data_IF_909347960465
#
_entry.id   IF_909347960465
#
_cell.length_a   1.000
_cell.length_b   1.000
_cell.length_c   1.000
_cell.angle_alpha   90.00
_cell.angle_beta   90.00
_cell.angle_gamma   90.00
#
_symmetry.space_group_name_H-M   'P 1'
#
loop_
_entity.id
_entity.type
_entity.pdbx_description
1 polymer ?
#
# COMPACT_ATOMS: atom_id res chain seq x y z
N UNK A 1 -36.66 -27.17 -27.46
CA UNK A 1 -36.35 -28.11 -27.34
C UNK A 1 -34.68 -27.37 -27.29
N UNK A 2 -34.35 -27.00 -25.95
CA UNK A 2 -32.58 -26.35 -25.82
C UNK A 2 -32.78 -26.17 -24.23
N UNK A 3 -31.43 -27.23 -24.15
CA UNK A 3 -31.39 -27.62 -22.40
C UNK A 3 -31.02 -26.28 -21.67
N UNK A 4 -31.75 -26.38 -20.47
CA UNK A 4 -31.34 -25.16 -19.26
C UNK A 4 -30.49 -25.96 -19.07
N UNK A 5 -28.95 -25.23 -19.02
CA UNK A 5 -27.51 -25.73 -18.39
C UNK A 5 -28.02 -25.05 -16.80
N UNK A 6 -28.17 -26.03 -15.95
CA UNK A 6 -28.05 -25.66 -14.73
C UNK A 6 -27.15 -25.09 -14.28
N UNK A 7 -26.14 -24.23 -14.41
CA UNK A 7 -25.18 -23.81 -13.36
C UNK A 7 -25.15 -24.17 -11.88
N UNK A 8 -24.88 -25.21 -11.76
CA UNK A 8 -24.86 -25.47 -10.03
C UNK A 8 -23.70 -24.59 -9.51
N UNK A 9 -24.16 -23.53 -8.76
CA UNK A 9 -23.31 -22.22 -7.99
C UNK A 9 -22.63 -23.67 -7.13
N UNK A 10 -21.09 -23.19 -7.25
CA UNK A 10 -19.83 -24.10 -6.28
C UNK A 10 -20.33 -23.16 -4.85
N UNK A 11 -20.41 -24.05 -3.76
CA UNK A 11 -20.83 -23.76 -2.45
C UNK A 11 -19.85 -22.29 -2.01
N UNK A 12 -18.82 -22.15 -2.44
CA UNK A 12 -18.07 -20.87 -2.43
C UNK A 12 -18.77 -19.52 -3.20
N UNK A 13 -19.34 -19.44 -3.88
CA UNK A 13 -20.16 -18.82 -5.00
C UNK A 13 -21.20 -18.10 -4.30
N UNK A 14 -21.91 -19.17 -3.68
CA UNK A 14 -23.70 -18.92 -2.64
C UNK A 14 -22.81 -18.42 -1.28
N UNK A 15 -21.74 -18.64 -0.91
CA UNK A 15 -21.23 -17.85 0.45
C UNK A 15 -20.76 -16.86 -0.14
N UNK A 16 -20.05 -16.76 -1.05
CA UNK A 16 -19.52 -15.08 -1.49
C UNK A 16 -20.39 -14.30 -1.75
N UNK A 17 -21.73 -15.14 -2.47
CA UNK A 17 -23.26 -14.49 -2.79
C UNK A 17 -23.81 -14.07 -1.58
N UNK A 18 -24.04 -14.65 -0.73
CA UNK A 18 -24.70 -14.56 1.16
C UNK A 18 -23.83 -13.41 1.51
N UNK A 19 -22.62 -13.44 1.59
CA UNK A 19 -21.76 -12.72 2.27
C UNK A 19 -21.63 -11.08 1.62
N UNK A 20 -22.15 -11.05 0.39
CA UNK A 20 -22.11 -9.77 -0.26
C UNK A 20 -23.91 -9.43 -0.07
N UNK A 21 -24.93 -10.36 -0.07
CA UNK A 21 -26.31 -9.73 0.40
C UNK A 21 -26.40 -9.25 1.74
N UNK A 22 -25.44 -9.71 2.85
CA UNK A 22 -25.20 -9.03 4.12
C UNK A 22 -24.09 -8.33 4.33
N UNK A 23 -23.61 -7.79 3.78
CA UNK A 23 -22.12 -6.53 3.43
C UNK A 23 -21.30 -6.99 4.48
N UNK A 24 -19.60 -6.49 4.73
CA UNK A 24 -19.19 -7.17 5.36
C UNK A 24 -18.98 -6.39 6.60
N UNK A 25 -18.67 -7.19 7.54
CA UNK A 25 -18.56 -6.56 9.43
C UNK A 25 -17.42 -5.32 9.34
N UNK A 26 -17.18 -4.90 10.22
CA UNK A 26 -16.71 -3.75 10.19
C UNK A 26 -14.98 -4.39 10.85
N UNK A 27 -14.88 -5.35 11.41
CA UNK A 27 -14.12 -5.93 11.77
C UNK A 27 -13.01 -6.71 10.40
N UNK A 28 -14.01 -7.04 10.10
CA UNK A 28 -13.27 -7.24 8.23
C UNK A 28 -12.64 -6.48 7.34
N UNK A 29 -13.82 -5.45 7.09
CA UNK A 29 -12.98 -4.50 6.95
C UNK A 29 -11.85 -3.57 7.12
N UNK A 30 -11.55 -3.73 8.60
CA UNK A 30 -10.48 -3.24 9.13
C UNK A 30 -8.88 -4.18 8.75
N UNK A 31 -9.35 -5.18 8.68
CA UNK A 31 -8.38 -6.65 8.26
C UNK A 31 -8.12 -6.05 6.77
N UNK A 32 -9.20 -5.43 5.71
CA UNK A 32 -8.68 -5.41 4.12
C UNK A 32 -8.21 -4.23 3.96
N UNK A 33 -8.86 -3.39 5.00
CA UNK A 33 -8.01 -1.98 5.15
C UNK A 33 -6.30 -2.20 5.86
N UNK A 34 -6.23 -2.75 6.36
CA UNK A 34 -4.35 -2.79 6.83
C UNK A 34 -4.10 -3.77 5.43
N UNK A 35 -4.54 -4.89 4.73
CA UNK A 35 -3.99 -5.22 3.57
C UNK A 35 -4.02 -4.51 2.69
N UNK A 36 -4.78 -3.42 2.83
CA UNK A 36 -4.69 -2.34 1.61
C UNK A 36 -3.28 -1.17 1.26
N UNK A 37 -3.29 -0.91 3.12
CA UNK A 37 -2.22 -0.41 3.99
C UNK A 37 -1.29 -0.46 3.84
N UNK A 38 -0.89 -1.78 3.86
CA UNK A 38 0.87 -2.51 3.94
C UNK A 38 0.93 -2.63 2.53
N UNK A 39 1.67 -1.08 2.11
CA UNK A 39 2.15 -0.90 1.00
C UNK A 39 3.72 -0.48 1.09
N UNK A 40 4.79 -0.61 0.00
CA UNK A 40 5.84 -0.04 0.01
C UNK A 40 6.57 1.12 0.65
N UNK A 41 5.68 1.80 0.80
CA UNK A 41 6.30 3.25 1.81
C UNK A 41 7.26 2.43 3.04
N UNK A 42 6.35 1.60 3.79
CA UNK A 42 7.00 1.23 5.21
C UNK A 42 8.29 1.02 5.08
N UNK A 43 9.14 0.66 3.57
CA UNK A 43 10.71 0.14 3.11
C UNK A 43 11.20 1.64 3.48
N UNK A 44 10.86 2.72 3.11
CA UNK A 44 11.63 4.25 3.19
C UNK A 44 11.64 4.02 4.59
N UNK A 45 11.06 3.70 5.81
CA UNK A 45 10.95 4.37 6.86
C UNK A 45 12.50 4.49 7.92
N UNK A 46 13.10 3.56 8.06
CA UNK A 46 14.01 3.15 8.87
C UNK A 46 15.29 4.19 7.96
N UNK A 47 15.19 4.73 6.96
CA UNK A 47 15.98 5.54 6.34
C UNK A 47 15.23 7.22 6.72
N UNK A 48 14.08 7.56 6.40
CA UNK A 48 13.74 8.49 7.31
C UNK A 48 13.71 8.44 8.56
N UNK A 49 14.00 8.13 9.30
CA UNK A 49 14.45 8.22 10.67
C UNK A 49 15.66 8.33 10.64
N UNK A 50 16.62 7.81 9.90
CA UNK A 50 18.02 8.10 9.74
C UNK A 50 18.23 9.57 9.62
N UNK A 51 17.26 9.75 8.68
CA UNK A 51 17.39 11.93 7.81
C UNK A 51 16.90 12.58 9.48
N UNK A 52 15.67 12.08 9.82
CA UNK A 52 14.96 13.08 10.57
C UNK A 52 15.58 12.76 12.25
N UNK A 53 15.83 11.86 12.17
CA UNK A 53 16.26 11.20 14.13
C UNK A 53 14.68 10.72 15.01
N UNK A 54 14.65 10.21 15.56
CA UNK A 54 13.73 9.38 16.14
C UNK A 54 12.54 10.58 17.02
N UNK A 55 13.07 11.14 17.34
CA UNK A 55 11.66 12.47 17.63
C UNK A 55 11.32 13.18 16.63
N UNK A 56 11.30 13.43 15.52
CA UNK A 56 10.88 14.53 14.62
C UNK A 56 9.91 13.29 13.90
N UNK A 57 10.66 11.74 13.30
CA UNK A 57 10.38 11.28 12.29
C UNK A 57 8.40 10.38 12.97
N UNK A 58 9.04 10.29 14.39
CA UNK A 58 7.73 9.24 15.48
C UNK A 58 6.90 10.81 15.89
N UNK A 59 7.11 11.84 15.66
CA UNK A 59 6.23 13.16 15.79
C UNK A 59 5.72 13.29 14.53
N UNK A 60 6.00 13.25 13.40
CA UNK A 60 5.64 13.09 12.10
C UNK A 60 4.54 12.20 11.77
N UNK A 61 5.25 11.04 12.26
CA UNK A 61 4.38 9.84 11.95
C UNK A 61 2.76 10.03 13.03
N UNK A 62 2.84 10.18 13.80
CA UNK A 62 1.64 10.81 15.05
C UNK A 62 0.87 11.53 14.44
N UNK A 63 1.08 12.65 13.59
CA UNK A 63 0.66 13.71 13.29
C UNK A 63 -0.53 13.36 12.08
N UNK A 64 0.65 11.93 10.81
CA UNK A 64 -0.04 11.66 9.97
C UNK A 64 -0.87 10.64 10.32
N UNK A 65 -0.92 9.70 11.26
CA UNK A 65 -2.00 8.55 11.95
C UNK A 65 -3.15 9.59 12.30
N UNK A 66 -2.82 10.60 12.97
CA UNK A 66 -4.23 11.54 13.38
C UNK A 66 -5.21 12.14 12.29
N UNK A 67 -4.18 12.46 11.25
CA UNK A 67 -4.77 13.60 9.95
C UNK A 67 -5.66 12.26 9.51
N UNK A 68 -5.10 10.83 9.36
CA UNK A 68 -5.54 9.58 8.44
C UNK A 68 -6.96 9.34 9.31
N UNK A 69 -6.91 9.24 10.27
CA UNK A 69 -8.11 8.84 11.44
C UNK A 69 -8.92 9.94 11.24
N UNK A 70 -8.85 11.31 10.88
CA UNK A 70 -9.92 12.10 10.76
C UNK A 70 -10.23 11.55 9.36
N UNK A 71 -9.36 11.57 8.21
CA UNK A 71 -9.63 11.22 7.23
C UNK A 71 -11.08 10.28 7.49
N UNK A 72 -10.48 9.06 7.88
CA UNK A 72 -11.47 7.91 8.07
C UNK A 72 -13.08 8.29 8.65
N UNK A 73 -13.19 9.12 9.62
CA UNK A 73 -14.24 9.86 10.27
C UNK A 73 -14.79 10.54 9.36
N UNK A 74 -14.36 11.57 8.27
CA UNK A 74 -14.94 12.88 7.40
C UNK A 74 -15.59 11.37 6.57
N UNK A 75 -14.80 10.37 5.45
CA UNK A 75 -15.26 9.20 4.91
C UNK A 75 -16.98 8.85 5.49
N UNK A 76 -16.54 8.59 6.79
CA UNK A 76 -17.75 7.90 7.53
C UNK A 76 -18.71 9.16 7.39
N UNK A 77 -18.43 10.60 7.64
CA UNK A 77 -19.63 11.15 7.96
C UNK A 77 -19.91 11.27 6.30
N UNK A 78 -19.79 11.03 5.31
CA UNK A 78 -20.16 11.45 3.84
C UNK A 78 -20.76 10.43 3.54
N UNK A 79 -20.56 9.45 4.13
CA UNK A 79 -21.21 7.52 3.98
C UNK A 79 -22.83 7.54 4.33
N UNK A 80 -22.52 8.35 5.17
CA UNK A 80 -23.89 8.58 6.04
C UNK A 80 -24.77 9.17 5.61
N UNK A 81 -24.39 10.34 5.17
CA UNK A 81 -25.16 12.15 4.29
C UNK A 81 -25.13 11.41 2.90
N UNK A 82 -24.68 10.44 2.17
CA UNK A 82 -25.02 10.02 0.95
C UNK A 82 -24.93 8.74 0.84
N UNK A 83 -26.11 7.95 1.24
CA UNK A 83 -25.94 6.38 1.31
C UNK A 83 -26.47 5.68 0.38
N UNK A 84 -27.00 6.88 -0.61
CA UNK A 84 -26.99 6.45 -2.22
C UNK A 84 -26.10 6.67 -3.34
N UNK A 85 -25.30 6.92 -2.83
CA UNK A 85 -23.79 7.55 -3.58
C UNK A 85 -22.90 5.91 -3.41
N UNK A 86 -22.89 5.10 -4.36
CA UNK A 86 -22.26 4.12 -4.77
C UNK A 86 -20.85 4.39 -5.08
N UNK A 87 -20.26 5.46 -5.84
CA UNK A 87 -19.15 5.98 -6.32
C UNK A 87 -19.20 7.34 -5.91
N UNK A 88 -17.49 7.16 -5.31
CA UNK A 88 -17.10 8.70 -4.59
C UNK A 88 -17.21 9.96 -5.33
N UNK A 89 -17.12 9.62 -7.04
CA UNK A 89 -17.55 10.73 -7.76
C UNK A 89 -19.20 11.51 -6.95
N UNK A 90 -19.98 10.70 -7.42
CA UNK A 90 -21.37 11.00 -6.65
C UNK A 90 -21.52 11.86 -5.90
N UNK A 91 -20.97 11.80 -4.69
CA UNK A 91 -20.32 12.43 -3.45
C UNK A 91 -19.81 13.46 -3.63
N UNK A 92 -19.01 13.63 -4.70
CA UNK A 92 -18.20 14.96 -5.12
C UNK A 92 -19.15 15.81 -5.50
N UNK A 93 -20.31 15.26 -6.91
CA UNK A 93 -21.05 16.25 -7.24
C UNK A 93 -21.78 16.82 -6.68
N UNK A 94 -22.46 15.97 -5.57
CA UNK A 94 -23.48 16.46 -4.47
C UNK A 94 -22.69 17.60 -3.72
N UNK A 95 -21.44 17.75 -3.75
CA UNK A 95 -21.02 18.42 -2.74
C UNK A 95 -20.15 20.09 -3.64
N UNK A 96 -19.60 19.61 -4.57
CA UNK A 96 -19.14 20.65 -5.25
C UNK A 96 -19.31 20.80 -6.90
N UNK A 97 -20.66 19.80 -7.03
CA UNK A 97 -21.12 19.59 -8.62
C UNK A 97 -19.81 19.13 -9.83
N UNK A 98 -19.86 20.01 -10.77
CA UNK A 98 -18.68 19.07 -12.32
C UNK A 98 -17.38 19.32 -11.43
N UNK A 99 -17.15 20.42 -10.54
CA UNK A 99 -15.34 20.68 -10.07
C UNK A 99 -15.00 19.45 -9.28
N UNK A 100 -16.10 19.31 -8.29
CA UNK A 100 -16.15 18.50 -7.27
C UNK A 100 -15.70 16.65 -7.86
N UNK A 101 -16.22 16.29 -9.06
CA UNK A 101 -16.31 15.36 -9.83
C UNK A 101 -15.13 15.35 -10.68
N UNK A 102 -14.41 16.59 -11.38
CA UNK A 102 -13.10 16.79 -12.30
C UNK A 102 -11.99 16.62 -10.90
N UNK A 103 -11.89 17.19 -9.53
CA UNK A 103 -10.82 16.49 -9.07
C UNK A 103 -11.20 15.02 -8.60
N UNK A 104 -11.78 14.26 -8.45
CA UNK A 104 -11.79 12.91 -7.79
C UNK A 104 -11.64 12.40 -9.43
N UNK A 105 -11.93 12.56 -10.00
CA UNK A 105 -11.39 12.23 -11.56
C UNK A 105 -9.99 11.83 -11.49
N UNK A 106 -9.77 13.37 -11.51
CA UNK A 106 -8.21 13.95 -11.94
C UNK A 106 -7.26 12.88 -10.62
N UNK A 107 -7.29 12.87 -9.20
CA UNK A 107 -6.55 12.71 -8.25
C UNK A 107 -6.65 10.68 -8.30
N UNK A 108 -7.93 10.05 -8.86
CA UNK A 108 -8.07 8.59 -8.94
C UNK A 108 -7.20 8.13 -9.73
N UNK A 109 -7.12 9.02 -10.94
CA UNK A 109 -6.54 8.14 -12.36
C UNK A 109 -4.96 8.46 -12.37
N UNK A 110 -4.60 9.95 -11.54
CA UNK A 110 -2.98 9.95 -11.35
C UNK A 110 -2.67 9.10 -9.85
N UNK A 111 -3.26 8.95 -9.17
CA UNK A 111 -3.10 7.72 -8.50
C UNK A 111 -3.36 6.22 -9.13
N UNK A 112 -3.98 6.05 -10.24
CA UNK A 112 -4.05 4.31 -10.84
C UNK A 112 -2.42 4.57 -12.06
N UNK A 113 -2.20 5.82 -12.39
CA UNK A 113 -1.16 6.25 -13.28
C UNK A 113 0.49 5.99 -12.05
N UNK A 114 0.34 6.58 -11.20
CA UNK A 114 1.55 6.79 -10.06
C UNK A 114 1.84 5.43 -9.29
N UNK A 115 0.70 4.71 -9.34
CA UNK A 115 0.70 3.32 -8.30
C UNK A 115 1.84 2.39 -9.08
N UNK A 116 2.06 2.14 -10.32
CA UNK A 116 2.37 0.87 -11.07
C UNK A 116 3.58 1.28 -10.92
N UNK A 117 4.28 2.86 -11.23
CA UNK A 117 5.20 3.25 -11.51
C UNK A 117 6.11 2.72 -10.33
N UNK A 118 5.38 3.11 -9.10
CA UNK A 118 6.26 2.94 -7.91
C UNK A 118 6.53 1.77 -7.57
N UNK A 119 5.89 0.59 -8.18
CA UNK A 119 6.23 -0.82 -8.39
C UNK A 119 6.91 -1.39 -9.29
N UNK A 120 7.11 -0.59 -10.23
CA UNK A 120 7.80 -0.95 -11.70
C UNK A 120 9.13 -0.45 -10.67
N UNK A 121 9.71 0.48 -10.34
CA UNK A 121 10.71 1.23 -9.72
C UNK A 121 11.00 -0.35 -8.52
N UNK A 122 10.73 -0.53 -7.90
CA UNK A 122 11.03 -1.12 -6.76
C UNK A 122 10.91 -2.58 -6.87
N UNK A 123 10.53 -3.23 -7.81
CA UNK A 123 10.48 -4.51 -8.53
C UNK A 123 11.83 -4.87 -9.39
N UNK A 124 12.24 -3.35 -10.03
CA UNK A 124 13.91 -3.62 -10.61
C UNK A 124 14.93 -3.74 -10.09
N UNK A 125 14.79 -2.68 -8.91
CA UNK A 125 15.57 -2.38 -7.87
C UNK A 125 15.88 -3.99 -6.87
N UNK A 126 15.07 -4.69 -6.47
CA UNK A 126 14.63 -6.37 -6.18
C UNK A 126 15.45 -7.02 -7.03
N UNK A 127 15.15 -6.76 -7.71
CA UNK A 127 15.48 -8.09 -8.80
C UNK A 127 16.83 -7.40 -9.03
N UNK A 128 17.74 -6.44 -9.16
CA UNK A 128 19.16 -5.95 -9.26
C UNK A 128 19.84 -6.90 -7.83
N UNK A 129 19.03 -6.49 -6.90
CA UNK A 129 19.95 -7.29 -5.62
C UNK A 129 19.68 -8.81 -5.57
N UNK A 130 18.59 -9.17 -6.29
CA UNK A 130 18.88 -10.64 -6.78
C UNK A 130 19.64 -11.14 -7.35
N UNK A 131 20.14 -10.34 -8.40
CA UNK A 131 21.13 -10.29 -9.31
C UNK A 131 22.97 -10.36 -9.59
N UNK A 132 22.92 -9.86 -7.96
CA UNK A 132 23.74 -9.11 -7.21
C UNK A 132 25.46 -9.36 -7.75
N UNK A 133 25.12 -10.29 -8.08
CA UNK A 133 26.49 -11.02 -8.78
C UNK A 133 26.73 -10.67 -10.02
N UNK A 134 25.81 -10.75 -10.62
CA UNK A 134 25.40 -10.31 -12.60
C UNK A 134 26.04 -8.69 -12.76
N UNK A 135 25.86 -8.01 -11.74
CA UNK A 135 26.08 -6.78 -11.82
C UNK A 135 24.98 -6.04 -13.08
N UNK A 136 23.40 -6.81 -13.18
CA UNK A 136 22.70 -6.14 -13.97
C UNK A 136 22.72 -4.47 -13.95
N UNK A 137 22.58 -3.86 -15.34
CA UNK A 137 22.16 -2.55 -15.18
C UNK A 137 20.62 -2.01 -14.84
N UNK A 138 20.60 -0.85 -14.96
CA UNK A 138 19.52 -0.45 -14.11
C UNK A 138 18.22 -0.32 -15.14
N UNK A 139 18.79 -0.39 -16.29
CA UNK A 139 17.92 -0.40 -17.83
C UNK A 139 17.26 -1.69 -18.13
N UNK A 140 18.29 -2.95 -18.18
CA UNK A 140 18.42 -3.93 -18.40
C UNK A 140 17.20 -4.65 -17.48
N UNK A 141 16.98 -4.70 -16.03
CA UNK A 141 16.65 -5.03 -14.62
C UNK A 141 15.02 -4.47 -15.13
N UNK A 142 14.69 -3.03 -15.54
CA UNK A 142 13.75 -2.41 -15.86
C UNK A 142 13.05 -2.98 -17.02
N UNK A 143 13.73 -3.25 -17.83
CA UNK A 143 13.08 -3.99 -19.24
C UNK A 143 12.61 -5.54 -18.61
N UNK A 144 13.75 -6.04 -18.05
CA UNK A 144 13.32 -7.78 -17.79
C UNK A 144 11.85 -7.19 -16.72
N UNK A 145 11.78 -6.72 -15.95
CA UNK A 145 10.54 -6.54 -14.82
C UNK A 145 9.44 -5.90 -15.99
N UNK A 146 9.70 -5.05 -16.86
CA UNK A 146 8.47 -4.92 -17.71
C UNK A 146 8.34 -5.91 -18.87
N UNK A 147 9.01 -6.78 -19.11
CA UNK A 147 8.78 -7.62 -19.96
C UNK A 147 7.60 -9.66 -19.53
N UNK A 148 8.54 -9.42 -17.89
CA UNK A 148 8.01 -10.36 -16.82
C UNK A 148 6.20 -10.13 -16.68
N UNK A 149 5.90 -8.90 -16.38
CA UNK A 149 4.91 -8.22 -16.18
C UNK A 149 3.84 -8.36 -17.34
N UNK A 150 3.85 -8.31 -18.68
CA UNK A 150 3.22 -8.65 -19.71
C UNK A 150 2.57 -9.81 -19.31
N UNK A 151 3.08 -11.12 -19.52
CA UNK A 151 2.68 -12.27 -19.34
C UNK A 151 1.45 -12.45 -18.22
N UNK A 152 2.53 -12.06 -17.33
CA UNK A 152 1.58 -12.06 -15.82
C UNK A 152 0.01 -11.35 -15.35
N UNK A 153 0.10 -10.21 -16.17
CA UNK A 153 -0.93 -9.26 -16.62
C UNK A 153 -2.35 -10.31 -16.56
N UNK A 154 -2.16 -11.70 -17.10
CA UNK A 154 -3.38 -12.38 -17.05
C UNK A 154 -3.76 -13.07 -16.16
N UNK A 155 -2.92 -12.88 -14.93
CA UNK A 155 -3.45 -13.57 -13.50
C UNK A 155 -3.52 -12.71 -12.22
N UNK A 156 -5.13 -12.92 -11.94
CA UNK A 156 -6.01 -12.31 -11.18
C UNK A 156 -6.23 -12.67 -9.39
N UNK A 157 -5.13 -13.78 -9.95
CA UNK A 157 -5.34 -14.67 -7.96
C UNK A 157 -4.84 -13.61 -6.85
N UNK A 158 -5.02 -13.27 -6.36
CA UNK A 158 -4.82 -12.32 -4.41
C UNK A 158 -4.63 -13.73 -3.59
N UNK A 159 -3.31 -13.32 -3.42
CA UNK A 159 -2.67 -14.55 -2.41
C UNK A 159 -2.41 -13.81 -1.33
N UNK A 160 -2.28 -14.80 -0.01
CA UNK A 160 -2.22 -13.45 1.23
C UNK A 160 -0.79 -13.50 1.59
N UNK A 161 0.01 -12.21 1.01
CA UNK A 161 1.02 -12.06 1.32
C UNK A 161 1.69 -11.53 2.55
N UNK A 162 1.10 -11.18 3.50
CA UNK A 162 1.75 -11.88 4.58
C UNK A 162 2.37 -11.97 5.43
N UNK A 163 3.42 -13.17 5.27
CA UNK A 163 4.39 -13.43 5.03
C UNK A 163 5.98 -12.82 4.98
N UNK A 164 5.57 -12.27 3.71
CA UNK A 164 6.83 -11.55 3.38
C UNK A 164 7.68 -10.47 4.44
N UNK A 165 6.79 -9.59 5.13
CA UNK A 165 6.73 -8.64 6.35
C UNK A 165 7.44 -9.56 7.29
N UNK A 166 7.12 -10.79 7.90
CA UNK A 166 7.08 -11.46 8.91
C UNK A 166 9.10 -12.53 8.47
N UNK A 167 9.32 -12.77 7.19
CA UNK A 167 10.40 -12.75 6.74
C UNK A 167 11.20 -11.55 7.18
N UNK A 168 11.29 -10.41 6.53
CA UNK A 168 11.41 -9.43 7.00
C UNK A 168 12.21 -9.20 8.42
N UNK A 169 11.62 -9.09 9.53
CA UNK A 169 11.73 -8.99 10.70
C UNK A 169 12.70 -9.96 11.21
N UNK A 170 12.18 -11.32 10.56
CA UNK A 170 13.25 -12.46 11.07
C UNK A 170 14.32 -11.99 10.68
N UNK A 171 15.13 -11.67 9.37
CA UNK A 171 16.17 -11.63 8.76
C UNK A 171 17.14 -10.21 9.70
N UNK A 172 16.25 -9.35 10.02
CA UNK A 172 16.78 -8.33 11.04
C UNK A 172 17.40 -9.04 12.22
N UNK A 173 16.73 -9.74 12.93
CA UNK A 173 17.25 -10.04 14.10
C UNK A 173 18.04 -11.20 13.97
N UNK A 174 18.51 -11.63 12.58
CA UNK A 174 19.34 -12.52 12.56
C UNK A 174 20.87 -11.33 12.37
N UNK A 175 20.83 -10.29 11.73
CA UNK A 175 21.93 -9.94 11.47
C UNK A 175 22.33 -8.49 12.65
N UNK A 176 21.75 -8.49 13.55
CA UNK A 176 22.03 -8.02 14.60
C UNK A 176 23.21 -8.40 15.49
N UNK A 177 23.71 -9.98 15.00
CA UNK A 177 24.95 -10.49 16.06
C UNK A 177 26.56 -9.81 15.56
N UNK A 178 26.38 -9.12 14.58
CA UNK A 178 27.92 -8.89 14.03
C UNK A 178 28.45 -8.16 13.56
N UNK A 179 28.11 -6.33 14.05
CA UNK A 179 28.55 -4.94 13.70
C UNK A 179 28.44 -4.19 15.14
N UNK A 180 29.40 -3.25 15.06
CA UNK A 180 29.52 -2.24 16.20
C UNK A 180 27.94 -1.67 16.26
N UNK A 181 27.48 -1.54 17.51
CA UNK A 181 25.98 -0.73 18.06
C UNK A 181 26.37 0.73 16.95
N UNK A 182 25.41 0.56 15.63
CA UNK A 182 25.51 2.31 14.92
C UNK A 182 24.95 3.34 16.12
N UNK A 183 25.42 4.42 15.92
CA UNK A 183 25.05 5.85 16.92
C UNK A 183 24.04 5.92 16.45
N UNK A 184 22.84 6.25 16.93
CA UNK A 184 21.91 6.64 16.68
C UNK A 184 21.36 8.18 17.14
N UNK A 185 20.51 9.26 17.05
CA UNK A 185 20.70 10.23 17.46
C UNK A 185 19.11 10.66 17.55
N UNK A 186 18.43 10.93 18.69
CA UNK A 186 17.42 11.68 18.85
C UNK A 186 16.51 12.80 17.82
N UNK A 187 17.28 13.63 17.59
CA UNK A 187 17.58 15.02 16.70
C UNK A 187 18.64 14.62 15.61
N UNK A 188 18.13 14.53 14.19
CA UNK A 188 19.00 14.66 13.35
C UNK A 188 18.78 16.44 12.79
N UNK A 189 20.28 17.01 12.64
CA UNK A 189 20.11 18.20 11.66
C UNK A 189 20.25 17.97 10.06
N UNK A 190 19.23 17.83 9.33
CA UNK A 190 19.62 17.13 7.61
C UNK A 190 19.65 18.57 7.48
N UNK A 191 19.97 18.81 5.98
CA UNK A 191 20.15 19.97 4.91
C UNK A 191 18.28 19.72 4.59
N UNK A 192 17.79 20.93 4.54
CA UNK A 192 16.16 21.28 3.57
C UNK A 192 15.52 20.26 2.79
N UNK A 193 16.86 19.72 1.76
CA UNK A 193 15.87 19.00 0.87
C UNK A 193 15.95 17.45 1.43
N UNK A 194 17.12 17.11 2.17
CA UNK A 194 16.84 15.41 2.73
C UNK A 194 15.88 15.55 4.13
N UNK A 195 15.62 16.52 4.98
CA UNK A 195 14.35 16.65 5.33
C UNK A 195 12.82 16.31 5.03
N UNK A 196 12.73 17.12 3.98
CA UNK A 196 11.61 17.08 2.39
C UNK A 196 11.31 15.95 2.07
N UNK A 197 12.42 15.28 1.78
CA UNK A 197 12.78 13.49 1.54
C UNK A 197 12.32 12.61 2.64
N UNK A 198 12.29 12.70 3.91
CA UNK A 198 11.98 12.41 4.76
C UNK A 198 10.44 12.46 5.40
N UNK A 199 10.11 13.99 5.31
CA UNK A 199 8.31 14.09 5.03
C UNK A 199 7.55 13.59 3.68
N UNK A 200 8.11 13.28 3.18
CA UNK A 200 7.29 12.79 1.78
C UNK A 200 6.96 11.32 1.67
N UNK A 201 8.38 10.59 2.26
CA UNK A 201 8.01 9.53 2.32
C UNK A 201 7.24 9.30 3.49
N UNK A 202 7.29 9.52 4.64
CA UNK A 202 6.14 9.41 5.56
C UNK A 202 5.24 9.90 5.23
N UNK A 203 4.89 10.62 4.37
CA UNK A 203 2.88 11.38 3.83
C UNK A 203 2.69 10.11 2.74
N UNK A 204 4.08 9.16 2.30
CA UNK A 204 4.13 8.09 1.15
C UNK A 204 3.24 6.61 1.89
N UNK A 205 4.11 6.61 2.88
CA UNK A 205 3.56 5.16 4.25
C UNK A 205 2.07 5.62 4.28
N UNK A 206 1.77 6.96 4.38
CA UNK A 206 0.17 6.88 4.39
C UNK A 206 -0.87 6.76 3.95
N UNK A 207 -0.34 6.04 2.70
CA UNK A 207 -1.46 6.21 1.29
C UNK A 207 -1.89 4.82 1.23
N UNK A 208 -3.15 5.07 0.84
CA UNK A 208 -4.12 3.96 0.31
C UNK A 208 -5.49 4.56 0.51
N UNK A 209 -6.17 5.67 0.28
CA UNK A 209 -7.04 6.27 0.55
C UNK A 209 -8.61 5.98 -0.74
N UNK A 210 -7.61 6.04 -2.02
CA UNK A 210 -8.56 5.84 -3.05
C UNK A 210 -9.52 4.87 -3.31
N UNK A 211 -9.34 4.07 -2.77
CA UNK A 211 -10.13 2.50 -2.68
C UNK A 211 -11.28 2.40 -1.20
N UNK A 212 -11.10 3.21 -0.30
CA UNK A 212 -11.99 3.51 0.57
C UNK A 212 -13.68 3.97 0.13
N UNK A 213 -13.77 4.36 -0.48
CA UNK A 213 -15.12 4.37 -1.38
C UNK A 213 -15.91 3.17 -1.06
N UNK A 214 -14.78 2.48 -1.66
CA UNK A 214 -15.27 1.11 -1.85
C UNK A 214 -15.51 -0.15 -0.77
N UNK A 215 -14.84 -0.27 0.41
CA UNK A 215 -15.03 -0.57 1.13
C UNK A 215 -16.01 -0.18 2.30
N UNK A 216 -16.43 1.17 2.74
CA UNK A 216 -17.78 1.54 2.83
C UNK A 216 -19.24 1.32 2.37
N UNK A 217 -18.78 1.50 1.02
CA UNK A 217 -20.57 0.95 0.13
C UNK A 217 -20.32 -0.54 -0.13
N UNK A 218 -19.66 -1.65 0.58
CA UNK A 218 -19.68 -3.04 0.54
C UNK A 218 -20.40 -3.25 2.16
N UNK A 219 -20.16 -2.17 3.20
CA UNK A 219 -20.07 -2.55 4.88
C UNK A 219 -21.71 -3.07 5.10
N UNK A 220 -21.94 -4.03 5.78
CA UNK A 220 -23.31 -3.67 6.46
C UNK A 220 -23.65 -2.38 7.25
N UNK A 221 -22.94 -1.85 7.63
CA UNK A 221 -23.48 -0.83 8.24
C UNK A 221 -22.45 0.34 8.04
N UNK A 222 -22.16 1.13 7.03
CA UNK A 222 -20.91 1.98 7.09
C UNK A 222 -20.64 3.32 7.77
N UNK A 223 -21.97 3.33 9.06
CA UNK A 223 -21.25 4.04 9.55
C UNK A 223 -20.41 3.47 10.95
N UNK A 224 -19.94 2.41 11.43
CA UNK A 224 -18.77 1.86 11.58
C UNK A 224 -17.82 2.08 11.02
N UNK A 225 -17.80 2.91 9.75
CA UNK A 225 -15.74 2.97 8.76
C UNK A 225 -14.93 3.23 9.63
N UNK A 226 -15.48 4.44 10.71
CA UNK A 226 -14.24 5.35 11.64
C UNK A 226 -13.30 4.20 12.55
N UNK A 227 -14.61 3.44 13.37
CA UNK A 227 -13.84 1.90 13.88
C UNK A 227 -13.02 1.32 13.13
N UNK A 228 -12.99 0.74 12.10
CA UNK A 228 -12.69 -0.23 11.10
C UNK A 228 -11.06 0.71 10.60
N UNK A 229 -11.69 1.88 10.06
CA UNK A 229 -10.29 2.59 9.83
C UNK A 229 -9.15 2.97 10.85
N UNK A 230 -9.72 3.24 11.89
CA UNK A 230 -9.28 4.12 13.44
C UNK A 230 -8.35 2.44 13.69
N UNK A 231 -8.97 1.24 13.60
CA UNK A 231 -8.27 0.26 13.92
C UNK A 231 -7.04 -0.14 13.10
N UNK A 232 -7.10 0.00 11.97
CA UNK A 232 -6.58 -0.54 10.88
C UNK A 232 -4.58 0.54 11.11
N UNK A 233 -5.27 2.20 10.80
CA UNK A 233 -4.46 3.08 11.06
C UNK A 233 -3.83 2.73 12.55
N UNK A 234 -4.09 2.46 13.58
CA UNK A 234 -3.42 2.57 14.92
C UNK A 234 -2.41 1.67 14.92
N UNK A 235 -3.01 0.32 14.18
CA UNK A 235 -2.25 -1.10 14.24
C UNK A 235 -0.92 -0.83 12.94
N UNK A 236 -1.19 -0.03 12.07
CA UNK A 236 -0.39 0.44 10.89
C UNK A 236 1.04 0.96 11.47
N UNK A 237 0.50 2.00 12.31
CA UNK A 237 1.27 3.37 12.96
C UNK A 237 2.34 2.61 13.86
N UNK A 238 1.95 1.72 14.66
CA UNK A 238 2.42 0.69 15.68
C UNK A 238 3.60 0.21 14.72
N UNK A 239 2.95 -0.93 13.92
CA UNK A 239 3.76 -1.33 12.89
C UNK A 239 5.07 -0.47 12.42
N UNK A 240 4.52 0.31 11.92
CA UNK A 240 5.93 1.61 11.51
C UNK A 240 6.61 2.42 12.10
N UNK A 241 6.39 2.80 13.25
CA UNK A 241 7.34 2.84 14.52
C UNK A 241 8.34 1.69 14.89
N UNK A 242 7.79 1.00 15.16
CA UNK A 242 8.60 -0.62 15.33
C UNK A 242 9.83 -0.77 14.06
N UNK A 243 9.39 -0.88 13.18
CA UNK A 243 10.09 -1.58 11.91
C UNK A 243 10.81 -0.21 11.74
N UNK A 244 10.93 1.37 11.77
CA UNK A 244 11.79 2.06 11.43
C UNK A 244 12.44 2.46 12.35
N UNK A 245 12.27 2.14 14.33
CA UNK A 245 13.15 2.11 15.03
C UNK A 245 13.84 1.22 15.34
N UNK A 246 13.61 -0.20 14.74
CA UNK A 246 14.01 -1.23 14.83
C UNK A 246 15.05 -1.40 13.19
N UNK A 247 14.87 -0.61 11.99
CA UNK A 247 16.01 -0.53 10.78
C UNK A 247 17.05 0.40 11.61
N UNK A 248 16.29 1.73 11.78
CA UNK A 248 17.17 2.60 12.24
C UNK A 248 18.75 2.14 13.03
N UNK A 249 18.14 1.62 14.51
CA UNK A 249 18.68 1.09 14.96
C UNK A 249 19.98 -0.13 14.24
N UNK A 250 20.00 -0.37 12.99
CA UNK A 250 20.44 -1.41 12.68
C UNK A 250 21.44 -0.41 11.29
N UNK A 251 20.67 0.49 11.18
CA UNK A 251 21.69 1.10 10.03
C UNK A 251 22.39 2.25 10.78
N UNK A 252 22.29 2.87 11.90
CA UNK A 252 23.00 4.13 12.30
C UNK A 252 22.74 5.52 11.60
N UNK A 253 24.00 6.15 11.93
CA UNK A 253 23.85 7.68 11.16
C UNK A 253 25.36 7.93 10.10
N UNK A 254 25.79 6.84 9.72
CA UNK A 254 26.43 6.78 8.71
C UNK A 254 26.23 6.15 7.42
N UNK A 255 24.87 6.26 6.86
CA UNK A 255 24.40 5.78 5.70
C UNK A 255 24.28 6.82 5.19
N UNK A 256 24.45 5.90 3.47
CA UNK A 256 24.44 6.97 2.15
C UNK A 256 23.03 6.66 2.23
N UNK A 257 21.94 8.06 2.52
CA UNK A 257 20.69 8.25 2.60
C UNK A 257 20.19 8.40 1.44
N UNK A 258 20.49 8.29 0.48
CA UNK A 258 20.49 8.27 -1.40
C UNK A 258 20.56 7.03 -1.90
N UNK A 259 20.77 5.97 -1.23
CA UNK A 259 20.71 4.77 -2.09
C UNK A 259 19.18 3.86 -1.15
N UNK A 260 18.69 3.38 -2.10
CA UNK A 260 17.68 2.27 -1.02
C UNK A 260 17.74 1.80 -0.14
N UNK A 261 17.13 1.61 0.54
CA UNK A 261 17.17 0.74 1.76
C UNK A 261 17.85 -0.99 1.69
N UNK A 262 16.80 -1.42 0.65
CA UNK A 262 17.83 -2.86 0.11
C UNK A 262 18.86 -3.00 -0.03
N UNK A 263 19.72 -1.55 -1.05
CA UNK A 263 21.00 -1.82 -1.11
C UNK A 263 22.11 -1.74 -0.69
N UNK A 264 21.32 -1.58 0.96
CA UNK A 264 22.63 -0.88 2.11
C UNK A 264 22.69 -2.67 2.75
N UNK A 265 22.02 -3.08 3.16
CA UNK A 265 22.14 -4.54 3.72
C UNK A 265 23.14 -5.09 3.10
N UNK A 266 24.17 -5.66 4.24
CA UNK A 266 24.70 -6.93 4.03
C UNK A 266 24.27 -7.70 2.68
N UNK A 267 25.17 -8.38 1.72
CA UNK A 267 24.34 -9.37 0.84
C UNK A 267 24.56 -10.74 0.96
N UNK A 268 24.10 -11.14 1.91
CA UNK A 268 23.76 -12.48 2.38
C UNK A 268 22.56 -13.54 1.73
N UNK A 269 22.28 -14.57 1.91
CA UNK A 269 21.30 -15.52 1.90
C UNK A 269 19.85 -15.26 2.32
N UNK A 270 20.05 -14.38 3.07
CA UNK A 270 18.90 -13.81 4.36
C UNK A 270 18.60 -12.24 3.57
N UNK A 271 19.23 -11.43 2.99
CA UNK A 271 18.97 -10.25 1.95
C UNK A 271 18.55 -10.65 0.85
N UNK A 272 19.07 -11.84 0.08
CA UNK A 272 18.85 -12.19 -0.75
C UNK A 272 16.62 -13.27 -1.13
N UNK A 273 16.59 -13.60 0.00
CA UNK A 273 15.29 -13.77 0.43
C UNK A 273 14.45 -12.85 0.63
N UNK A 274 14.84 -11.93 1.79
CA UNK A 274 14.49 -10.95 1.43
C UNK A 274 14.06 -10.20 0.27
N UNK A 275 14.82 -10.06 -0.27
CA UNK A 275 14.86 -9.41 -1.67
C UNK A 275 13.87 -10.03 -2.69
N UNK A 276 13.72 -11.57 -2.74
CA UNK A 276 13.01 -12.12 -3.67
C UNK A 276 11.71 -12.06 -3.26
N UNK A 277 11.26 -11.92 -1.89
CA UNK A 277 9.43 -12.17 -1.49
C UNK A 277 9.18 -10.54 -1.60
N UNK A 278 10.46 -9.78 -1.41
CA UNK A 278 10.33 -8.61 -1.91
C UNK A 278 9.63 -8.16 -3.62
N UNK A 279 10.32 -8.96 -4.65
CA UNK A 279 10.75 -8.95 -5.95
C UNK A 279 9.26 -9.81 -6.09
N UNK A 280 8.76 -11.12 -5.92
CA UNK A 280 7.61 -11.77 -5.72
C UNK A 280 6.46 -10.78 -5.21
N UNK A 281 6.31 -10.23 -4.22
CA UNK A 281 5.25 -9.62 -3.62
C UNK A 281 4.88 -7.99 -4.49
N UNK A 282 6.39 -7.54 -4.53
CA UNK A 282 6.07 -6.10 -6.17
C UNK A 282 5.15 -6.68 -7.30
N UNK A 283 5.50 -7.67 -7.75
CA UNK A 283 5.23 -8.64 -9.06
C UNK A 283 4.00 -8.73 -9.08
N UNK A 284 3.37 -9.34 -7.76
CA UNK A 284 1.66 -10.05 -7.68
C UNK A 284 1.27 -8.20 -7.28
N UNK A 285 1.98 -7.46 -6.56
CA UNK A 285 0.73 -6.10 -6.63
C UNK A 285 0.97 -5.12 -7.14
N UNK A 286 1.51 -5.60 -8.44
CA UNK A 286 1.77 -4.73 -9.94
C UNK A 286 0.36 -4.82 -10.95
N UNK A 287 0.14 -6.54 -10.80
CA UNK A 287 -1.15 -6.77 -11.20
C UNK A 287 -2.49 -6.74 -10.62
N UNK A 288 -2.62 -7.00 -9.62
CA UNK A 288 -4.30 -6.48 -8.64
C UNK A 288 -3.94 -5.43 -8.78
N UNK A 289 -3.36 -4.32 -8.82
CA UNK A 289 -3.96 -2.64 -8.68
C UNK A 289 -3.95 -2.68 -10.12
N UNK A 290 -3.46 -3.13 -11.23
CA UNK A 290 -3.47 -2.64 -12.38
C UNK A 290 -4.71 -3.23 -12.74
N UNK A 291 -5.23 -4.40 -12.81
CA UNK A 291 -6.61 -5.15 -13.46
C UNK A 291 -7.64 -4.56 -12.17
N UNK A 292 -7.65 -4.48 -11.35
CA UNK A 292 -8.70 -3.46 -10.46
C UNK A 292 -8.99 -2.42 -10.61
N UNK A 293 -8.13 -1.29 -11.32
CA UNK A 293 -8.33 -0.27 -12.10
C UNK A 293 -9.45 -0.25 -13.13
N UNK A 294 -8.97 -1.52 -14.34
CA UNK A 294 -9.85 -1.22 -15.89
C UNK A 294 -11.34 -1.62 -15.67
N UNK A 295 -11.45 -3.10 -14.95
CA UNK A 295 -12.51 -3.38 -14.31
C UNK A 295 -13.54 -2.09 -13.86
N UNK A 296 -13.32 -1.11 -13.43
CA UNK A 296 -14.00 -0.17 -12.61
C UNK A 296 -14.22 1.63 -13.74
N UNK A 297 -13.32 1.11 -14.86
CA UNK A 297 -13.33 2.31 -16.24
C UNK A 297 -14.83 1.97 -17.07
N UNK A 298 -14.74 0.27 -16.65
CA UNK A 298 -15.81 -0.09 -17.84
C UNK A 298 -17.29 -0.43 -16.99
N UNK A 299 -17.19 -0.07 -16.06
CA UNK A 299 -18.49 0.27 -14.82
C UNK A 299 -19.29 1.49 -15.07
N UNK A 300 -18.13 2.49 -15.13
CA UNK A 300 -18.38 3.75 -15.19
C UNK A 300 -19.61 4.29 -16.85
N UNK A 301 -19.17 3.52 -17.44
CA UNK A 301 -20.15 3.44 -18.80
C UNK A 301 -21.51 3.34 -18.97
N UNK A 302 -21.80 2.19 -18.10
CA UNK A 302 -23.19 1.72 -18.02
C UNK A 302 -24.24 1.92 -17.37
N UNK A 303 -24.29 3.36 -16.81
CA UNK A 303 -25.55 4.23 -15.89
C UNK A 303 -25.44 5.20 -16.44
N UNK A 304 -25.78 5.25 -17.76
CA UNK A 304 -26.45 6.17 -18.81
C UNK A 304 -27.57 6.39 -18.37
N UNK A 305 -28.36 6.99 -17.48
CA UNK A 305 -29.76 7.60 -17.19
C UNK A 305 -30.51 7.43 -19.01
N UNK A 306 -30.89 6.46 -19.32
CA UNK A 306 -32.15 6.54 -20.01
C UNK A 306 -33.58 7.39 -19.37
N UNK A 307 -34.07 8.62 -19.34
CA UNK A 307 -34.89 9.39 -19.74
C UNK A 307 -35.70 8.62 -20.84
#
# INVERSE_FOLDING_TARGET
MGRDETRIPLLHDVEAGAVLKSGTSWVLTATVLLGDMFGLGQLTLPQTFARLGYAPASALLLVFCVLCCYSGFLYQRLAILCPEASLFDQVARRAMGRTGVALVWGSMYLAIFLCPLIFQITCAEALKQVLYQYQVSTLAANLAVALMIIPLAQVQHLEDMAWVWKLGVIVWQQQQGSLPVPVTHAFNSPRYTVALVGIMDVLFCYGGQPNWWRYITSMAQPRHFSRASGLAILFMTLFYCTVAAVGYSALGDAVDLERALTSLLAQDAWTALMNTGLFVHCLFAYQVRGAGYTSNAGKGRGSGCRR
#
